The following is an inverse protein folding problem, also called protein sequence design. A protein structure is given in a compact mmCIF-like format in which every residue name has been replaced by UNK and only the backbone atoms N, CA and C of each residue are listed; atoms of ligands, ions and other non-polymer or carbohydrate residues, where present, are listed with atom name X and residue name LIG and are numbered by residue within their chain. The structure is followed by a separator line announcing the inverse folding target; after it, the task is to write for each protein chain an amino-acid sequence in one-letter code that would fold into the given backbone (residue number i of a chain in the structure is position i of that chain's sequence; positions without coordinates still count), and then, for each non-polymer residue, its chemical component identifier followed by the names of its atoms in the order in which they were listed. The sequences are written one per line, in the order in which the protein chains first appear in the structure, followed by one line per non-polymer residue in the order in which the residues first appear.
data_IF_109612581668
#
_entry.id   IF_109612581668
#
_cell.length_a   1.000
_cell.length_b   1.000
_cell.length_c   1.000
_cell.angle_alpha   90.00
_cell.angle_beta   90.00
_cell.angle_gamma   90.00
#
_symmetry.space_group_name_H-M   'P 1'
#
loop_
_entity.id
_entity.type
_entity.pdbx_description
1 polymer ?
#
# COMPACT_ATOMS: atom_id res chain seq x y z
N UNK A 1 -15.04 0.12 16.52
CA UNK A 1 -14.80 0.77 14.74
C UNK A 1 -15.42 0.24 14.08
N UNK A 2 -16.03 0.73 13.23
CA UNK A 2 -17.14 0.63 12.71
C UNK A 2 -16.22 0.25 10.99
N UNK A 3 -16.66 -0.93 10.72
CA UNK A 3 -15.94 -1.00 8.90
C UNK A 3 -16.67 -0.69 8.02
N UNK A 4 -16.51 -1.34 6.47
CA UNK A 4 -17.32 -1.52 5.18
C UNK A 4 -17.54 -2.95 5.31
N UNK A 5 -19.36 -2.93 4.93
CA UNK A 5 -19.73 -3.98 3.90
C UNK A 5 -19.54 -3.90 2.46
N UNK A 6 -19.98 -4.95 2.06
CA UNK A 6 -19.52 -4.79 0.17
C UNK A 6 -20.63 -6.44 0.64
N UNK A 7 -21.11 -5.96 -0.90
CA UNK A 7 -21.67 -6.77 -1.54
C UNK A 7 -21.38 -7.05 -2.93
N UNK A 8 -20.85 -7.98 -3.37
CA UNK A 8 -19.99 -7.97 -4.65
C UNK A 8 -20.35 -9.20 -5.31
N UNK A 9 -21.39 -8.72 -6.85
CA UNK A 9 -21.51 -9.99 -7.82
C UNK A 9 -20.35 -9.87 -9.10
N UNK A 10 -19.62 -11.40 -9.11
CA UNK A 10 -18.77 -11.40 -9.82
C UNK A 10 -19.45 -11.97 -11.41
N UNK A 11 -19.01 -11.82 -12.31
CA UNK A 11 -19.40 -12.05 -13.74
C UNK A 11 -18.19 -12.80 -14.05
N UNK A 12 -18.84 -13.48 -15.24
CA UNK A 12 -17.90 -14.01 -16.46
C UNK A 12 -17.23 -14.93 -15.89
N UNK A 13 -17.19 -16.05 -14.90
CA UNK A 13 -16.62 -17.19 -14.61
C UNK A 13 -17.19 -18.39 -15.04
N UNK A 14 -16.61 -19.76 -15.47
CA UNK A 14 -17.57 -20.69 -15.52
C UNK A 14 -17.69 -21.33 -14.07
N UNK A 15 -18.67 -21.51 -14.19
CA UNK A 15 -19.62 -22.48 -13.00
C UNK A 15 -20.19 -21.21 -12.23
N UNK A 16 -20.25 -22.04 -10.91
CA UNK A 16 -20.48 -21.35 -9.75
C UNK A 16 -19.38 -21.15 -8.72
N UNK A 17 -19.19 -19.45 -8.09
CA UNK A 17 -18.46 -19.74 -7.47
C UNK A 17 -18.47 -20.71 -6.30
N UNK A 18 -17.29 -21.39 -6.02
CA UNK A 18 -16.91 -22.30 -4.81
C UNK A 18 -16.93 -21.71 -3.42
N UNK A 19 -17.50 -22.25 -2.73
CA UNK A 19 -17.56 -22.09 -1.13
C UNK A 19 -16.49 -21.96 -0.63
N UNK A 20 -16.25 -20.60 -0.29
CA UNK A 20 -14.60 -20.11 0.94
C UNK A 20 -14.84 -20.27 1.87
N UNK A 21 -13.76 -20.99 3.08
CA UNK A 21 -14.10 -21.53 4.25
C UNK A 21 -12.61 -20.67 4.79
N UNK A 22 -11.43 -20.03 4.34
CA UNK A 22 -10.36 -19.89 4.54
C UNK A 22 -10.59 -18.25 5.04
N UNK A 23 -11.75 -17.69 5.07
CA UNK A 23 -11.89 -15.94 5.47
C UNK A 23 -10.92 -15.50 6.14
N UNK A 24 -10.35 -16.31 7.49
CA UNK A 24 -9.53 -15.70 8.49
C UNK A 24 -8.31 -16.33 8.59
N UNK A 25 -7.85 -16.97 7.18
CA UNK A 25 -5.81 -16.86 6.69
C UNK A 25 -6.25 -16.20 5.44
N UNK A 26 -6.97 -14.87 4.74
CA UNK A 26 -6.11 -14.20 3.95
C UNK A 26 -5.31 -12.73 4.27
N UNK A 27 -3.93 -13.35 3.56
CA UNK A 27 -3.17 -11.88 3.90
C UNK A 27 -3.90 -10.53 3.42
N UNK A 28 -3.42 -9.58 4.28
CA UNK A 28 -4.41 -8.20 4.44
C UNK A 28 -3.34 -7.26 3.49
N UNK A 29 -2.75 -7.17 1.92
CA UNK A 29 -1.87 -6.75 1.17
C UNK A 29 -2.81 -5.35 1.30
N UNK A 30 -1.30 -4.33 0.89
CA UNK A 30 -2.17 -3.35 -0.14
C UNK A 30 -2.78 -3.78 -1.29
N UNK A 31 -4.15 -3.64 -1.94
CA UNK A 31 -4.23 -4.11 -3.30
C UNK A 31 -3.22 -2.47 -4.26
N UNK A 32 -3.79 -3.69 -5.12
CA UNK A 32 -2.95 -2.40 -6.46
C UNK A 32 -3.51 -1.11 -7.00
N UNK A 33 -4.63 -1.10 -6.24
CA UNK A 33 -5.20 0.79 -6.69
C UNK A 33 -4.58 1.67 -5.78
N UNK A 34 -4.03 0.92 -4.75
CA UNK A 34 -3.10 1.74 -3.53
C UNK A 34 -1.76 2.49 -4.17
N UNK A 35 -1.25 1.47 -5.62
CA UNK A 35 0.08 2.18 -5.74
C UNK A 35 -0.49 2.60 -7.57
N UNK A 36 -1.85 3.02 -7.75
CA UNK A 36 -2.04 3.47 -8.88
C UNK A 36 -2.56 3.01 -9.85
N UNK A 37 -4.22 3.03 -10.57
CA UNK A 37 -4.82 2.04 -11.25
C UNK A 37 -4.38 1.84 -12.88
N UNK A 38 -4.06 3.14 -13.16
CA UNK A 38 -3.58 3.07 -14.69
C UNK A 38 -2.12 2.26 -14.48
N UNK A 39 -1.12 3.21 -13.84
CA UNK A 39 0.26 3.16 -13.80
C UNK A 39 0.57 3.27 -12.33
N UNK A 40 1.44 1.54 -11.85
CA UNK A 40 1.35 1.37 -10.66
C UNK A 40 2.45 2.23 -9.71
N UNK A 41 2.74 3.27 -9.97
CA UNK A 41 3.95 4.35 -9.91
C UNK A 41 4.09 5.13 -8.44
N UNK A 42 2.68 4.89 -7.72
CA UNK A 42 2.56 5.77 -6.45
C UNK A 42 3.94 5.74 -5.34
N UNK A 43 4.09 4.37 -5.37
CA UNK A 43 5.01 3.71 -4.70
C UNK A 43 6.71 4.14 -4.83
N UNK A 44 6.82 4.21 -6.21
CA UNK A 44 8.66 4.45 -6.73
C UNK A 44 8.47 6.10 -6.69
N UNK A 45 7.57 6.84 -6.92
CA UNK A 45 7.43 7.89 -6.51
C UNK A 45 8.14 8.62 -5.22
N UNK A 46 6.68 7.69 -4.09
CA UNK A 46 7.27 7.78 -2.58
C UNK A 46 8.42 7.55 -2.08
N UNK A 47 9.21 6.28 -2.62
CA UNK A 47 10.94 5.88 -2.76
C UNK A 47 11.57 6.81 -3.11
N UNK A 48 11.74 7.52 -3.97
CA UNK A 48 12.02 8.62 -4.63
C UNK A 48 12.77 10.18 -3.50
N UNK A 49 11.13 10.08 -2.91
CA UNK A 49 10.82 11.41 -2.22
C UNK A 49 11.50 10.72 -0.58
N UNK A 50 11.13 9.50 -0.41
CA UNK A 50 12.33 9.36 0.99
C UNK A 50 13.89 8.88 0.51
N UNK A 51 13.97 8.78 0.04
CA UNK A 51 15.61 8.60 -0.52
C UNK A 51 15.95 9.93 -0.35
N UNK A 52 15.04 11.21 -0.65
CA UNK A 52 15.78 12.81 -1.40
C UNK A 52 16.29 12.65 -2.41
N UNK A 53 16.13 11.88 -3.74
CA UNK A 53 16.31 11.89 -4.71
C UNK A 53 15.09 12.56 -5.66
N UNK A 54 15.35 13.96 -5.30
CA UNK A 54 14.18 14.49 -6.00
C UNK A 54 13.82 14.36 -7.28
N UNK A 55 15.23 14.37 -8.41
CA UNK A 55 15.35 14.16 -9.75
C UNK A 55 14.41 12.93 -10.08
N UNK A 56 14.80 12.13 -9.07
CA UNK A 56 14.06 10.69 -9.51
C UNK A 56 12.69 10.69 -9.43
N UNK A 57 11.79 11.67 -8.53
CA UNK A 57 10.98 11.49 -8.14
C UNK A 57 10.04 12.70 -8.99
N UNK A 58 10.64 13.74 -9.36
CA UNK A 58 10.06 14.44 -10.74
C UNK A 58 10.49 13.45 -11.99
N UNK A 59 11.21 12.72 -12.25
CA UNK A 59 11.02 11.75 -13.70
C UNK A 59 9.89 10.80 -13.38
N UNK A 60 9.87 9.78 -12.47
CA UNK A 60 8.67 8.97 -12.29
C UNK A 60 7.61 10.15 -11.87
N UNK A 61 7.30 11.37 -11.45
CA UNK A 61 6.03 12.10 -11.64
C UNK A 61 5.29 12.23 -13.07
N UNK A 62 6.67 12.51 -14.00
CA UNK A 62 6.23 13.01 -15.65
C UNK A 62 6.26 11.50 -15.91
N UNK A 63 6.76 10.80 -15.79
CA UNK A 63 6.41 9.53 -16.88
C UNK A 63 7.19 9.44 -18.10
N UNK A 64 6.97 8.11 -18.27
CA UNK A 64 6.54 7.59 -20.08
C UNK A 64 6.31 8.56 -20.66
N UNK A 65 5.36 9.16 -20.36
CA UNK A 65 4.58 10.29 -21.37
C UNK A 65 5.28 11.43 -21.65
N UNK A 66 6.77 11.43 -20.61
CA UNK A 66 7.25 12.59 -21.24
C UNK A 66 8.70 12.39 -21.98
N UNK A 67 9.18 10.70 -22.16
CA UNK A 67 10.40 10.43 -22.32
C UNK A 67 10.53 11.27 -24.15
N UNK A 68 11.68 11.39 -23.86
CA UNK A 68 12.20 12.56 -24.94
C UNK A 68 11.57 13.68 -25.72
N UNK A 69 10.98 14.37 -24.69
CA UNK A 69 10.08 15.69 -24.89
C UNK A 69 11.17 16.46 -23.53
N UNK A 70 11.15 17.93 -24.20
CA UNK A 70 11.46 18.72 -22.95
C UNK A 70 10.51 19.15 -21.94
N UNK A 71 10.81 19.55 -21.36
CA UNK A 71 9.41 20.14 -19.51
C UNK A 71 8.65 20.97 -20.91
N UNK A 72 9.18 22.15 -21.39
CA UNK A 72 8.20 22.75 -22.14
C UNK A 72 7.36 22.30 -22.88
N UNK A 73 7.83 20.92 -23.85
CA UNK A 73 6.57 20.68 -24.30
C UNK A 73 5.89 19.44 -23.82
N UNK A 74 6.44 19.43 -22.84
CA UNK A 74 5.45 18.42 -22.02
C UNK A 74 4.22 19.43 -21.27
N UNK A 75 4.66 20.40 -20.58
CA UNK A 75 3.93 21.54 -19.99
C UNK A 75 2.53 21.75 -21.03
N UNK A 76 3.15 22.20 -22.00
CA UNK A 76 1.90 22.44 -23.19
C UNK A 76 1.10 21.04 -24.05
N UNK A 77 1.88 19.91 -24.45
CA UNK A 77 1.20 18.61 -25.11
C UNK A 77 0.45 17.60 -24.42
N UNK A 78 1.09 17.62 -22.65
CA UNK A 78 0.36 16.47 -21.90
C UNK A 78 -1.46 16.69 -21.77
N UNK A 79 -2.23 15.87 -21.32
CA UNK A 79 -3.84 15.87 -22.24
C UNK A 79 -4.47 16.38 -20.55
N UNK A 80 -5.57 17.47 -20.70
CA UNK A 80 -5.80 18.45 -20.03
C UNK A 80 -6.11 17.50 -18.25
N UNK A 81 -6.15 16.22 -18.16
CA UNK A 81 -6.51 14.93 -16.91
C UNK A 81 -5.06 15.20 -16.65
N UNK A 82 -4.16 15.40 -16.81
CA UNK A 82 -2.94 15.58 -15.87
C UNK A 82 -2.09 16.51 -15.54
N UNK A 83 -3.15 17.46 -14.45
CA UNK A 83 -2.64 18.18 -13.80
C UNK A 83 -1.62 18.25 -12.96
N UNK A 84 -1.28 17.03 -12.10
CA UNK A 84 -0.12 16.97 -11.40
C UNK A 84 0.91 17.05 -12.53
N UNK A 85 0.89 16.23 -13.81
CA UNK A 85 2.47 16.16 -14.43
C UNK A 85 2.75 17.32 -15.20
N UNK A 86 1.57 18.19 -15.64
CA UNK A 86 1.46 19.64 -16.25
C UNK A 86 2.02 20.82 -15.60
N UNK A 87 1.91 20.41 -13.88
CA UNK A 87 1.93 22.00 -12.71
C UNK A 87 3.39 20.79 -12.58
N UNK A 88 4.12 20.37 -12.18
CA UNK A 88 5.34 19.76 -12.38
C UNK A 88 6.34 20.20 -13.76
N UNK A 89 5.89 20.02 -14.83
CA UNK A 89 6.80 20.28 -15.93
C UNK A 89 6.64 21.85 -16.07
N UNK A 90 5.63 22.05 -16.02
CA UNK A 90 5.24 24.18 -15.97
C UNK A 90 6.24 24.61 -15.29
N UNK A 91 6.76 23.92 -13.86
CA UNK A 91 7.51 24.92 -12.81
C UNK A 91 9.21 24.06 -13.66
N UNK A 92 9.43 23.06 -13.72
CA UNK A 92 10.72 22.63 -14.65
C UNK A 92 10.75 23.31 -15.50
N UNK A 93 10.35 24.21 -16.50
CA UNK A 93 10.00 24.53 -17.80
C UNK A 93 10.73 25.71 -17.34
N UNK A 94 10.15 26.26 -16.37
CA UNK A 94 9.88 27.78 -15.82
C UNK A 94 11.41 27.73 -14.87
N UNK A 95 12.25 26.82 -15.08
CA UNK A 95 13.56 27.24 -14.37
C UNK A 95 13.46 26.01 -12.75
N UNK A 96 12.42 26.08 -12.80
CA UNK A 96 12.51 25.77 -10.75
C UNK A 96 13.15 24.40 -10.62
N UNK A 97 13.87 24.57 -9.55
CA UNK A 97 14.61 22.88 -9.02
C UNK A 97 13.40 22.15 -8.63
N UNK A 98 13.92 20.68 -8.87
CA UNK A 98 13.03 19.42 -8.83
C UNK A 98 12.16 19.77 -7.29
N UNK A 99 12.85 19.79 -6.21
CA UNK A 99 12.06 19.93 -4.99
C UNK A 99 10.77 21.26 -5.51
N UNK A 100 11.05 22.54 -5.53
CA UNK A 100 10.06 23.69 -5.89
C UNK A 100 8.94 23.13 -7.11
N UNK A 101 9.69 21.95 -7.77
CA UNK A 101 8.40 21.84 -9.08
C UNK A 101 7.40 20.70 -8.74
N UNK A 102 7.51 20.10 -7.55
CA UNK A 102 7.23 18.65 -7.04
C UNK A 102 6.43 19.17 -5.72
N UNK A 103 6.28 20.78 -5.13
CA UNK A 103 5.65 21.33 -4.26
C UNK A 103 4.23 21.74 -5.15
N UNK A 104 4.39 21.87 -6.23
CA UNK A 104 3.37 21.94 -7.68
C UNK A 104 1.99 21.24 -6.56
N UNK A 105 2.40 20.04 -6.61
CA UNK A 105 1.22 18.89 -6.19
C UNK A 105 1.10 18.89 -5.14
N UNK A 106 -0.45 18.61 -4.78
CA UNK A 106 -0.87 18.79 -3.70
C UNK A 106 -0.69 18.18 -2.52
N UNK A 107 -0.53 19.17 -1.30
CA UNK A 107 0.13 18.22 -0.08
C UNK A 107 -0.52 16.80 0.11
N UNK A 108 -1.71 16.58 0.20
CA UNK A 108 -2.40 15.24 0.04
C UNK A 108 -1.70 14.27 -1.24
N UNK A 109 -1.83 14.29 -2.11
CA UNK A 109 -0.93 13.57 -2.67
C UNK A 109 0.69 13.50 -2.52
N UNK A 110 1.13 14.30 -2.19
CA UNK A 110 2.62 14.22 -2.07
C UNK A 110 2.64 13.28 -0.29
N UNK A 111 1.76 13.66 0.62
CA UNK A 111 1.76 12.30 1.22
C UNK A 111 1.23 10.54 1.38
N UNK A 112 0.58 11.25 -0.22
CA UNK A 112 0.01 9.65 -0.69
C UNK A 112 1.21 9.21 -1.53
N UNK A 113 2.49 9.47 -1.73
CA UNK A 113 3.11 9.03 -2.46
C UNK A 113 4.51 8.23 -1.59
N UNK A 114 4.50 8.83 -0.38
CA UNK A 114 5.27 8.56 0.78
C UNK A 114 4.46 7.44 1.55
N UNK A 115 3.03 6.70 1.82
CA UNK A 115 2.27 6.48 1.94
C UNK A 115 2.32 5.22 1.15
N UNK A 116 2.18 5.36 -0.01
CA UNK A 116 2.69 4.20 -1.12
C UNK A 116 3.41 3.30 -0.64
N UNK A 117 4.46 4.17 -0.47
CA UNK A 117 5.66 3.86 -0.77
C UNK A 117 5.47 2.70 0.77
N UNK A 118 5.61 3.48 2.22
CA UNK A 118 5.22 2.69 3.17
C UNK A 118 4.15 0.71 3.04
N UNK A 119 3.17 0.86 2.08
CA UNK A 119 2.65 0.41 1.61
C UNK A 119 3.03 -0.98 0.82
N UNK A 120 4.27 -0.25 -0.33
CA UNK A 120 5.44 -1.50 -0.77
C UNK A 120 6.08 -2.05 0.09
N UNK A 121 6.54 -1.29 1.18
CA UNK A 121 7.30 -2.11 2.20
C UNK A 121 6.34 -3.07 3.03
N UNK A 122 5.04 -2.89 3.13
CA UNK A 122 4.26 -3.87 4.16
C UNK A 122 3.94 -5.03 3.74
N UNK A 123 4.03 -5.12 2.08
CA UNK A 123 3.11 -5.75 1.47
C UNK A 123 4.71 -6.71 1.19
N UNK A 124 6.08 -6.03 0.77
CA UNK A 124 7.14 -6.96 0.34
C UNK A 124 7.49 -7.74 1.66
N UNK A 125 6.83 -7.26 3.11
CA UNK A 125 7.33 -7.68 4.32
C UNK A 125 6.41 -8.97 4.72
N UNK A 126 5.53 -8.72 4.49
CA UNK A 126 3.73 -10.06 4.47
C UNK A 126 4.45 -11.04 3.39
N UNK A 127 4.44 -10.52 2.27
CA UNK A 127 5.13 -12.09 1.38
C UNK A 127 6.47 -12.64 1.98
N UNK A 128 7.58 -11.94 1.84
CA UNK A 128 8.16 -12.59 2.83
C UNK A 128 8.35 -13.37 4.11
N UNK A 129 7.43 -12.70 4.87
CA UNK A 129 6.82 -13.97 6.10
C UNK A 129 6.19 -15.23 5.87
N UNK A 130 5.70 -15.09 4.76
CA UNK A 130 4.50 -16.51 3.91
C UNK A 130 5.60 -17.13 3.38
N UNK A 131 6.31 -16.68 2.67
CA UNK A 131 7.57 -17.45 2.18
C UNK A 131 8.42 -18.10 2.91
N UNK A 132 8.91 -17.20 3.95
CA UNK A 132 9.57 -18.28 5.15
C UNK A 132 9.04 -18.79 6.54
N UNK A 133 7.39 -18.78 5.55
CA UNK A 133 6.49 -20.23 6.65
C UNK A 133 6.32 -19.48 8.32
N UNK A 134 6.15 -17.90 8.02
CA UNK A 134 5.91 -17.67 9.30
C UNK A 134 4.52 -17.45 9.60
N UNK A 135 3.92 -17.89 10.75
CA UNK A 135 2.56 -18.05 10.31
C UNK A 135 2.03 -16.65 10.82
N UNK A 136 0.92 -15.72 10.48
CA UNK A 136 0.79 -14.95 10.55
C UNK A 136 -0.79 -14.61 12.02
N UNK A 137 -1.17 -15.68 12.48
CA UNK A 137 -2.05 -15.53 13.83
C UNK A 137 -0.71 -14.94 14.72
N UNK A 138 -1.88 -14.09 15.89
CA UNK A 138 -1.11 -13.70 16.78
C UNK A 138 -0.62 -14.51 17.83
N UNK A 139 1.01 -14.58 18.50
CA UNK A 139 1.08 -15.42 19.38
C UNK A 139 1.45 -14.54 20.57
N UNK A 140 1.88 -15.26 22.01
CA UNK A 140 1.65 -14.73 22.95
C UNK A 140 3.13 -13.72 22.88
N UNK A 141 2.93 -12.46 23.67
CA UNK A 141 3.92 -11.74 23.41
C UNK A 141 4.01 -10.20 22.33
N UNK A 142 3.34 -10.76 21.25
CA UNK A 142 3.46 -10.28 20.07
C UNK A 142 2.08 -9.06 19.81
N UNK A 143 3.21 -8.03 19.07
CA UNK A 143 2.06 -6.81 18.93
C UNK A 143 1.00 -7.09 18.01
N UNK A 144 -0.28 -6.97 18.87
CA UNK A 144 -1.80 -7.32 17.66
C UNK A 144 -2.80 -6.38 17.97
N UNK A 145 -3.55 -6.32 17.44
CA UNK A 145 -5.74 -5.85 17.64
C UNK A 145 -5.61 -6.67 18.39
N UNK A 146 -6.29 -5.95 19.63
CA UNK A 146 -7.37 -7.35 20.20
C UNK A 146 -8.70 -6.91 19.68
N UNK A 147 -9.76 -7.34 21.16
CA UNK A 147 -11.29 -7.08 20.61
C UNK A 147 -11.68 -5.74 20.80
N UNK A 148 -11.43 -4.73 20.79
CA UNK A 148 -11.03 -3.29 21.04
C UNK A 148 -10.69 -2.31 19.56
N UNK A 149 -9.81 -3.23 18.63
CA UNK A 149 -9.36 -2.45 17.55
C UNK A 149 -8.15 -1.73 18.20
N UNK A 150 -7.68 -1.95 19.45
CA UNK A 150 -6.86 -1.56 19.91
C UNK A 150 -5.36 -2.36 19.89
N UNK A 151 -4.25 -1.64 19.67
CA UNK A 151 -2.96 -2.87 20.03
C UNK A 151 -2.57 -2.78 21.38
N UNK A 152 -2.24 -3.85 21.55
CA UNK A 152 -2.07 -4.49 22.89
C UNK A 152 -0.90 -6.04 22.58
N UNK A 153 0.19 -5.70 23.67
CA UNK A 153 0.58 -7.22 23.85
C UNK A 153 0.11 -8.33 23.73
N UNK A 154 -0.22 -9.43 22.75
CA UNK A 154 -1.37 -10.18 23.12
C UNK A 154 -0.64 -11.03 24.31
N UNK A 155 -1.69 -11.85 24.85
CA UNK A 155 -1.46 -12.73 25.97
C UNK A 155 -2.37 -13.87 26.06
N UNK A 156 -2.11 -15.27 26.13
CA UNK A 156 -2.98 -16.30 25.53
C UNK A 156 -3.96 -17.01 25.76
N UNK A 157 -4.35 -16.69 25.14
CA UNK A 157 -6.34 -17.41 25.04
C UNK A 157 -6.77 -16.23 24.38
N UNK A 158 -6.88 -15.26 24.01
CA UNK A 158 -7.60 -14.20 23.34
C UNK A 158 -7.68 -14.50 21.92
N UNK A 159 -9.09 -13.95 21.15
CA UNK A 159 -8.79 -13.51 19.44
C UNK A 159 -7.80 -12.23 19.21
N UNK A 160 -6.66 -12.32 18.44
CA UNK A 160 -6.28 -11.11 18.40
C UNK A 160 -5.46 -11.26 16.75
N UNK A 161 -5.26 -10.14 16.56
CA UNK A 161 -4.92 -9.93 14.95
C UNK A 161 -3.35 -9.46 14.73
N UNK A 162 -2.53 -10.51 14.50
CA UNK A 162 -0.95 -10.11 14.27
C UNK A 162 -1.14 -8.59 13.59
N UNK A 163 0.07 -7.92 14.47
CA UNK A 163 0.06 -6.29 13.41
C UNK A 163 1.49 -6.32 13.13
N UNK A 164 1.72 -6.04 11.83
CA UNK A 164 2.94 -5.70 11.41
C UNK A 164 3.43 -4.13 11.46
N UNK A 165 4.15 -3.29 11.80
CA UNK A 165 4.63 -2.24 11.80
C UNK A 165 4.92 -1.63 10.59
N UNK A 166 4.60 -0.67 10.09
CA UNK A 166 4.23 -0.15 9.20
C UNK A 166 5.67 0.97 9.29
N UNK A 167 6.87 1.13 8.28
CA UNK A 167 7.60 2.16 8.15
C UNK A 167 7.70 3.68 8.74
N UNK A 168 8.58 3.91 9.18
CA UNK A 168 8.11 5.41 9.47
C UNK A 168 9.47 6.33 10.22
N UNK A 169 9.30 7.27 10.55
CA UNK A 169 10.47 8.15 11.48
C UNK A 169 10.53 7.51 12.57
N UNK A 170 9.42 7.23 13.71
CA UNK A 170 8.99 6.40 15.09
C UNK A 170 8.44 5.12 14.61
N UNK A 171 9.82 4.25 13.83
CA UNK A 171 9.45 2.67 13.71
C UNK A 171 9.59 2.12 15.01
N UNK A 172 8.52 1.02 14.99
CA UNK A 172 8.45 0.33 16.35
C UNK A 172 9.57 -0.86 15.98
N UNK A 173 10.70 -1.43 16.13
CA UNK A 173 11.79 -2.95 15.89
C UNK A 173 11.08 -3.76 16.58
N UNK A 174 10.61 -4.09 17.69
CA UNK A 174 10.26 -4.79 18.78
C UNK A 174 8.83 -5.59 18.56
N UNK A 175 8.98 -6.63 17.27
CA UNK A 175 7.92 -7.40 16.96
C UNK A 175 8.32 -8.30 16.48
N UNK A 176 7.88 -9.58 16.42
CA UNK A 176 7.86 -10.46 16.05
C UNK A 176 9.05 -10.76 14.32
N UNK A 177 7.95 -10.01 13.70
CA UNK A 177 8.85 -9.61 12.08
C UNK A 177 9.60 -8.17 11.89
N UNK A 178 10.30 -8.13 12.76
CA UNK A 178 11.04 -6.69 12.78
C UNK A 178 12.24 -7.37 12.25
N UNK A 179 12.74 -8.61 11.96
CA UNK A 179 14.18 -8.69 11.58
C UNK A 179 13.63 -8.82 9.54
N UNK A 180 12.23 -9.61 9.27
CA UNK A 180 12.09 -9.35 8.42
C UNK A 180 11.42 -7.97 7.33
N UNK A 181 11.29 -7.05 8.53
CA UNK A 181 11.12 -5.39 7.64
C UNK A 181 12.49 -5.32 7.80
N UNK A 182 13.81 -5.51 8.54
CA UNK A 182 15.05 -4.89 8.47
C UNK A 182 15.53 -5.65 7.30
N UNK A 183 14.84 -6.87 6.69
CA UNK A 183 15.25 -7.67 5.43
C UNK A 183 15.25 -7.03 4.42
N UNK A 184 13.98 -6.28 4.25
CA UNK A 184 13.23 -5.38 3.09
C UNK A 184 13.90 -4.25 3.00
N UNK A 185 14.27 -3.57 4.35
CA UNK A 185 14.75 -2.23 4.32
C UNK A 185 16.14 -1.83 3.80
N UNK A 186 17.10 -3.04 3.79
CA UNK A 186 17.96 -3.46 3.62
C UNK A 186 18.29 -3.82 2.14
N UNK A 187 17.28 -4.74 1.53
CA UNK A 187 17.29 -3.95 -0.08
C UNK A 187 16.85 -3.24 -0.80
N UNK A 188 15.61 -2.12 0.10
CA UNK A 188 15.35 -1.47 -0.47
C UNK A 188 16.28 0.16 -0.24
N UNK A 189 17.54 0.02 0.28
CA UNK A 189 18.30 0.96 0.52
C UNK A 189 17.93 1.89 1.35
N UNK A 190 17.04 1.85 2.50
CA UNK A 190 16.55 2.98 3.09
C UNK A 190 16.51 2.44 4.98
N UNK A 191 16.18 3.48 5.67
CA UNK A 191 16.18 3.42 6.86
C UNK A 191 14.89 4.49 7.47
N UNK A 192 14.64 3.94 9.04
CA UNK A 192 13.22 4.42 9.63
C UNK A 192 13.40 6.46 9.28
N UNK A 193 14.61 6.74 9.58
CA UNK A 193 15.05 8.42 9.33
C UNK A 193 14.35 8.94 8.70
N UNK A 194 14.75 8.38 7.37
CA UNK A 194 14.63 8.93 5.77
C UNK A 194 12.90 9.14 5.89
N UNK A 195 12.13 8.73 6.86
CA UNK A 195 10.70 8.81 6.17
C UNK A 195 9.98 10.07 6.98
N UNK A 196 11.46 10.67 7.69
CA UNK A 196 11.17 12.44 8.56
C UNK A 196 10.96 13.29 6.89
N UNK A 197 11.44 12.66 5.96
CA UNK A 197 11.50 13.17 4.46
C UNK A 197 12.09 14.91 4.54
N UNK A 198 13.14 14.60 4.97
CA UNK A 198 14.01 16.53 4.81
C UNK A 198 13.62 17.40 3.84
N UNK A 199 13.19 18.57 3.48
CA UNK A 199 12.78 19.09 2.62
C UNK A 199 11.32 19.13 2.30
N UNK A 200 10.65 17.96 2.22
CA UNK A 200 9.63 17.71 2.45
C UNK A 200 8.74 17.35 3.61
N UNK A 201 8.80 17.91 4.74
CA UNK A 201 8.47 17.44 5.92
C UNK A 201 6.66 17.33 5.88
N UNK A 202 5.88 17.99 5.26
CA UNK A 202 4.37 18.03 5.35
C UNK A 202 3.87 16.64 4.66
N UNK A 203 5.09 15.99 3.68
CA UNK A 203 4.94 14.29 3.47
C UNK A 203 5.87 13.41 4.42
N UNK A 204 6.36 13.61 5.36
CA UNK A 204 7.10 12.77 6.73
C UNK A 204 6.19 11.80 7.12
N UNK A 205 6.39 10.40 7.35
CA UNK A 205 5.86 9.64 7.76
C UNK A 205 6.12 8.32 9.11
N UNK A 206 5.13 9.10 10.28
CA UNK A 206 5.46 8.80 11.53
C UNK A 206 5.78 7.32 11.81
N UNK A 207 5.01 6.43 10.59
CA UNK A 207 4.67 4.64 10.86
C UNK A 207 3.68 4.28 11.72
N UNK A 208 3.30 3.01 12.13
CA UNK A 208 2.27 2.79 12.88
C UNK A 208 1.95 1.25 12.91
N UNK A 209 0.63 0.74 12.54
CA UNK A 209 0.58 -0.52 12.78
C UNK A 209 -0.35 -0.60 11.56
N UNK A 210 -0.37 -2.11 10.95
CA UNK A 210 -0.97 -2.88 10.06
C UNK A 210 -1.88 -4.48 10.31
N UNK A 211 -2.66 -5.01 10.47
CA UNK A 211 -3.02 -6.33 10.73
C UNK A 211 -2.31 -6.83 9.38
N UNK A 212 -2.06 -8.20 10.10
CA UNK A 212 -1.27 -9.32 8.61
C UNK A 212 -2.38 -10.23 8.15
N UNK A 213 -3.02 -10.35 8.59
CA UNK A 213 -4.96 -10.94 8.09
C UNK A 213 -5.62 -9.98 7.66
N UNK A 214 -6.71 -10.17 6.83
CA UNK A 214 -7.67 -8.74 6.60
C UNK A 214 -8.99 -9.14 7.93
N UNK A 215 -8.96 -10.57 8.13
CA UNK A 215 -9.93 -11.01 9.29
C UNK A 215 -11.50 -10.46 9.23
N UNK A 216 -12.44 -10.74 8.11
CA UNK A 216 -14.00 -10.05 7.77
C UNK A 216 -14.58 -10.40 8.88
N UNK A 217 -15.06 -9.62 9.16
CA UNK A 217 -16.21 -10.07 10.56
C UNK A 217 -17.40 -10.85 10.35
N UNK A 218 -17.73 -11.33 9.09
CA UNK A 218 -18.78 -11.64 8.21
C UNK A 218 -18.44 -11.45 6.98
N UNK A 219 -18.46 -12.99 6.52
CA UNK A 219 -18.12 -13.20 5.31
C UNK A 219 -19.33 -14.38 4.74
N UNK A 220 -19.60 -14.60 3.39
CA UNK A 220 -20.15 -15.18 3.03
C UNK A 220 -20.47 -15.51 1.36
N UNK A 221 -20.34 -16.24 0.79
CA UNK A 221 -20.52 -16.80 -0.68
C UNK A 221 -21.95 -17.37 -1.15
N UNK A 222 -22.49 -16.76 -2.19
CA UNK A 222 -24.34 -17.37 -1.77
C UNK A 222 -24.40 -17.18 -4.12
N UNK A 223 -23.96 -17.95 -4.38
CA UNK A 223 -24.11 -17.97 -5.36
C UNK A 223 -23.09 -17.29 -6.21
N UNK A 224 -23.06 -16.17 -7.25
CA UNK A 224 -22.44 -15.54 -7.86
C UNK A 224 -22.01 -14.07 -6.62
N UNK A 225 -22.74 -14.02 -5.26
CA UNK A 225 -22.77 -12.64 -4.74
C UNK A 225 -21.94 -13.23 -3.38
N UNK A 226 -20.39 -12.34 -3.19
CA UNK A 226 -19.91 -12.67 -2.47
C UNK A 226 -20.11 -11.16 -1.20
N UNK A 227 -20.73 -12.00 -0.22
CA UNK A 227 -20.91 -10.52 1.09
C UNK A 227 -19.77 -10.17 2.22
N UNK A 228 -19.25 -9.50 2.48
CA UNK A 228 -17.91 -9.47 3.48
C UNK A 228 -18.08 -7.94 4.32
N UNK A 229 -17.71 -7.94 5.42
CA UNK A 229 -17.57 -6.78 6.82
C UNK A 229 -16.31 -6.88 6.83
N UNK A 230 -15.38 -5.91 6.14
CA UNK A 230 -13.96 -5.73 6.24
C UNK A 230 -13.65 -4.58 7.33
N UNK A 231 -12.73 -4.81 8.08
CA UNK A 231 -12.15 -3.75 8.91
C UNK A 231 -11.61 -2.26 8.15
N UNK A 232 -11.46 -1.51 8.91
CA UNK A 232 -10.87 -0.17 8.26
C UNK A 232 -9.46 -0.65 7.81
N UNK A 233 -8.54 -0.54 6.39
CA UNK A 233 -7.55 -0.71 6.51
C UNK A 233 -7.65 -2.12 5.56
N UNK A 234 -8.73 -2.78 5.59
CA UNK A 234 -8.72 -4.11 4.44
C UNK A 234 -9.11 -3.33 3.37
N UNK A 235 -8.62 -4.41 2.58
CA UNK A 235 -9.28 -4.24 0.76
C UNK A 235 -10.17 -5.07 0.26
N UNK A 236 -11.10 -4.92 -0.31
CA UNK A 236 -12.02 -5.63 -0.59
C UNK A 236 -11.55 -6.80 -1.74
N UNK A 237 -11.11 -6.19 -2.54
CA UNK A 237 -10.54 -6.65 -3.85
C UNK A 237 -8.98 -7.45 -3.51
N UNK A 238 -8.37 -7.54 -2.42
CA UNK A 238 -6.97 -8.28 -1.64
C UNK A 238 -8.14 -9.44 -1.50
N UNK A 239 -9.17 -9.41 -0.87
CA UNK A 239 -9.91 -10.64 -0.49
C UNK A 239 -10.47 -11.49 -1.88
N UNK A 240 -10.95 -10.61 -2.43
CA UNK A 240 -11.50 -11.23 -3.75
C UNK A 240 -11.05 -11.80 -4.45
N UNK A 241 -9.48 -11.81 -4.56
CA UNK A 241 -8.34 -12.46 -4.99
C UNK A 241 -8.09 -14.05 -4.90
N UNK A 242 -8.53 -14.00 -4.13
CA UNK A 242 -8.12 -15.47 -2.86
C UNK A 242 -9.42 -15.91 -3.21
N UNK A 243 -10.64 -15.61 -2.83
CA UNK A 243 -12.01 -16.28 -3.52
C UNK A 243 -11.98 -16.74 -4.93
N UNK A 244 -11.56 -15.80 -6.20
CA UNK A 244 -11.84 -15.68 -7.21
C UNK A 244 -10.50 -16.62 -8.24
N UNK A 245 -9.43 -16.20 -7.48
CA UNK A 245 -8.02 -17.30 -7.69
C UNK A 245 -8.00 -17.19 -9.29
N UNK A 246 -7.85 -15.97 -10.17
CA UNK A 246 -8.14 -15.94 -11.18
C UNK A 246 -6.89 -15.98 -12.35
N UNK A 247 -6.56 -16.63 -12.65
CA UNK A 247 -5.48 -17.09 -13.92
C UNK A 247 -4.35 -15.86 -13.85
N UNK A 248 -5.09 -14.65 -14.04
CA UNK A 248 -3.78 -13.46 -14.54
C UNK A 248 -4.88 -12.44 -13.12
N UNK A 249 -4.11 -12.16 -11.52
CA UNK A 249 -4.65 -11.47 -11.21
C UNK A 249 -4.33 -9.68 -11.30
N UNK A 250 -3.16 -9.67 -12.28
CA UNK A 250 -3.33 -8.28 -12.53
C UNK A 250 -4.37 -7.98 -13.63
N UNK A 251 -4.72 -8.75 -14.87
CA UNK A 251 -5.43 -8.26 -15.61
C UNK A 251 -6.69 -8.26 -14.87
N UNK A 252 -7.59 -8.90 -14.10
CA UNK A 252 -8.57 -9.15 -13.27
C UNK A 252 -8.44 -7.62 -12.47
N UNK A 253 -7.84 -6.95 -12.30
CA UNK A 253 -7.47 -5.86 -11.45
C UNK A 253 -7.30 -5.95 -10.22
N UNK A 254 -6.79 -7.15 -9.74
CA UNK A 254 -7.02 -8.36 -8.94
C UNK A 254 -4.92 -8.32 -8.21
N UNK A 255 -4.36 -7.46 -8.77
CA UNK A 255 -3.00 -7.76 -7.85
C UNK A 255 -2.93 -7.31 -6.76
N UNK A 256 -1.90 -7.27 -6.30
CA UNK A 256 -1.25 -7.31 -4.77
C UNK A 256 -0.06 -7.33 -4.56
#
# INVERSE_FOLDING_TARGET
MVGNSFAIVVRGHDGTLGDFAEWDGVPNYYAYQRFGGARPVTHAIGRAIVAGDWARAVAEVLGRAGEGMTHAEMARGLPRGMDIERGVASAMASGAGELAALRTVPVGTRRLYVQAYQSYIFNRTLAAAIDAGEPLAARDGDVCYGAGGRLCRHAAGGGAALAIPLMGHSYYARTRLAGLVAEVMREEGASPRDFAVRGMQEAAAEGGFRTAMALPREASVGGDCVRVTLRRGSYATALMREVIKPPDPAAAGLAG
#
